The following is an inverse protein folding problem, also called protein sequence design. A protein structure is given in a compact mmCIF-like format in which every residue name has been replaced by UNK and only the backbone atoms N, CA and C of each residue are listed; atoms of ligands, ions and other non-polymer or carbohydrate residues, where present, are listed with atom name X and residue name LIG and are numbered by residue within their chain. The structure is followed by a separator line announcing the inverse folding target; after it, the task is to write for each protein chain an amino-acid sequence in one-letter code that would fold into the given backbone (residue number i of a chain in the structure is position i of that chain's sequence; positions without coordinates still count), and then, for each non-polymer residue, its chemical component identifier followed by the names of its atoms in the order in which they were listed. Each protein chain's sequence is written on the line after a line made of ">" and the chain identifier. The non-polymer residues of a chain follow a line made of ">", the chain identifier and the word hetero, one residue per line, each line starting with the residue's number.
data_IF_056680207783
#
_entry.id   IF_056680207783
#
_cell.length_a   1.000
_cell.length_b   1.000
_cell.length_c   1.000
_cell.angle_alpha   90.00
_cell.angle_beta   90.00
_cell.angle_gamma   90.00
#
_symmetry.space_group_name_H-M   'P 1'
#
loop_
_entity.id
_entity.type
_entity.pdbx_description
1 polymer ?
#
# COMPACT_ATOMS: atom_id res chain seq x y z
N UNK A 1 6.81 6.39 0.70
CA UNK A 1 7.39 6.69 1.62
C UNK A 1 6.96 6.46 2.52
N UNK A 2 7.85 6.01 4.08
CA UNK A 2 7.18 5.12 4.87
C UNK A 2 6.33 6.46 5.53
N UNK A 3 6.30 5.77 6.43
CA UNK A 3 5.09 6.24 7.76
C UNK A 3 5.59 7.68 8.14
N UNK A 4 6.63 7.13 8.86
CA UNK A 4 7.23 8.19 9.56
C UNK A 4 7.77 9.60 8.74
N UNK A 5 8.50 9.24 7.66
CA UNK A 5 8.56 10.26 7.04
C UNK A 5 7.62 10.94 6.34
N UNK A 6 6.17 10.64 5.50
CA UNK A 6 5.12 11.11 5.89
C UNK A 6 4.41 11.82 6.65
N UNK A 7 4.31 11.33 8.15
CA UNK A 7 4.53 12.32 9.35
C UNK A 7 4.95 13.56 9.10
N UNK A 8 6.51 13.59 8.67
CA UNK A 8 7.39 14.48 8.92
C UNK A 8 6.83 16.02 8.23
N UNK A 9 6.69 15.08 6.94
CA UNK A 9 6.47 15.87 5.68
C UNK A 9 4.91 16.47 5.66
N UNK A 10 4.34 16.41 6.54
CA UNK A 10 2.47 16.31 6.49
C UNK A 10 2.58 17.62 7.68
N UNK A 11 3.29 17.38 8.77
CA UNK A 11 3.41 18.30 9.70
C UNK A 11 4.23 19.67 9.38
N UNK A 12 4.73 19.76 8.12
CA UNK A 12 5.85 21.13 7.89
C UNK A 12 4.64 21.79 7.17
N UNK A 13 5.17 22.80 7.14
CA UNK A 13 3.79 24.12 6.26
C UNK A 13 5.37 24.86 5.49
N UNK A 14 4.76 25.02 4.01
CA UNK A 14 6.02 25.88 2.88
C UNK A 14 6.29 27.23 3.48
N UNK A 15 5.71 27.98 4.56
CA UNK A 15 5.48 29.61 4.63
C UNK A 15 5.89 29.74 6.12
N UNK A 16 5.51 28.70 7.12
CA UNK A 16 5.72 28.43 8.58
C UNK A 16 6.78 27.42 9.26
N UNK A 17 7.97 27.59 9.16
CA UNK A 17 8.59 26.46 9.97
C UNK A 17 9.17 26.23 11.12
N UNK A 18 9.46 24.98 11.55
CA UNK A 18 9.43 24.54 12.60
C UNK A 18 10.77 24.38 13.14
N UNK A 19 10.83 24.22 14.30
CA UNK A 19 12.32 23.57 14.81
C UNK A 19 12.04 22.06 14.83
N UNK A 20 12.93 21.23 14.99
CA UNK A 20 13.30 19.59 15.20
C UNK A 20 12.05 19.69 16.19
N UNK A 21 12.60 19.76 17.22
CA UNK A 21 11.79 19.69 18.62
C UNK A 21 9.88 19.63 18.34
N UNK A 22 9.43 20.84 18.08
CA UNK A 22 8.01 21.31 17.65
C UNK A 22 7.73 20.08 16.57
N UNK A 23 8.77 19.54 15.22
CA UNK A 23 8.29 19.10 14.53
C UNK A 23 8.37 17.22 15.01
N UNK A 24 9.36 17.13 16.21
CA UNK A 24 9.15 15.71 16.76
C UNK A 24 7.92 15.82 17.48
N UNK A 25 7.12 16.34 18.15
CA UNK A 25 5.93 16.46 19.38
C UNK A 25 4.95 16.00 17.52
N UNK A 26 4.75 17.10 16.96
CA UNK A 26 3.73 17.01 15.99
C UNK A 26 3.54 15.47 14.75
N UNK A 27 5.13 14.99 14.42
CA UNK A 27 5.06 14.00 13.81
C UNK A 27 4.96 13.10 14.63
N UNK A 28 5.29 12.81 15.59
CA UNK A 28 6.02 11.33 16.60
C UNK A 28 6.80 11.06 16.45
N UNK A 29 7.64 11.43 15.75
CA UNK A 29 8.99 10.81 15.05
C UNK A 29 10.03 11.75 16.21
N UNK A 30 11.17 10.49 16.46
CA UNK A 30 11.94 10.91 17.16
C UNK A 30 13.30 12.06 16.72
N UNK A 31 13.51 13.36 17.24
CA UNK A 31 14.61 14.61 17.13
C UNK A 31 15.93 13.45 15.98
N UNK A 32 16.03 12.37 16.04
CA UNK A 32 17.64 11.95 15.30
C UNK A 32 17.31 11.31 14.33
N UNK A 33 16.02 10.78 13.97
CA UNK A 33 14.72 10.62 13.31
C UNK A 33 15.23 11.49 11.98
N UNK A 34 14.15 12.54 12.62
CA UNK A 34 14.00 13.84 11.69
C UNK A 34 15.53 14.09 11.31
N UNK A 35 16.57 14.82 12.05
CA UNK A 35 17.57 14.89 11.43
C UNK A 35 18.40 13.99 10.45
N UNK A 36 18.23 12.82 10.64
CA UNK A 36 18.91 11.89 9.64
C UNK A 36 18.06 11.85 8.58
N UNK A 37 16.22 12.55 8.31
CA UNK A 37 15.97 12.24 7.22
C UNK A 37 16.14 13.87 6.49
N UNK A 38 16.41 14.38 7.45
CA UNK A 38 16.66 16.15 6.69
C UNK A 38 17.99 15.95 5.85
N UNK A 39 18.93 15.22 6.60
CA UNK A 39 19.97 15.53 6.14
C UNK A 39 20.28 14.14 4.72
N UNK A 40 18.92 13.20 5.00
CA UNK A 40 19.06 12.46 3.65
C UNK A 40 18.33 12.73 2.32
N UNK A 41 17.33 13.35 3.00
CA UNK A 41 16.27 14.00 1.88
C UNK A 41 16.80 15.33 1.83
N UNK A 42 17.34 15.67 1.67
CA UNK A 42 17.51 17.69 1.73
C UNK A 42 16.84 18.21 0.76
N UNK A 43 16.50 17.58 -0.06
CA UNK A 43 16.14 18.46 -1.53
C UNK A 43 14.16 18.85 -1.01
N UNK A 44 13.99 18.11 -0.03
CA UNK A 44 12.32 17.93 0.53
C UNK A 44 12.32 19.26 1.60
N UNK A 45 13.04 19.42 2.49
CA UNK A 45 13.76 20.83 3.42
C UNK A 45 13.89 22.42 2.93
N UNK A 46 13.69 22.64 3.37
CA UNK A 46 14.15 24.29 3.47
C UNK A 46 14.89 24.51 5.06
N UNK A 47 15.61 24.90 5.58
CA UNK A 47 16.17 25.41 6.88
C UNK A 47 16.20 27.00 6.55
N UNK A 48 15.87 27.90 7.38
CA UNK A 48 15.97 29.05 7.74
C UNK A 48 16.02 29.29 9.06
N UNK A 49 16.96 29.82 9.64
CA UNK A 49 16.92 30.62 10.91
C UNK A 49 16.77 29.18 11.90
N UNK A 50 17.24 28.16 12.07
CA UNK A 50 17.10 27.23 12.73
C UNK A 50 15.61 26.24 12.82
N UNK A 51 14.95 26.58 11.63
CA UNK A 51 13.63 26.39 11.27
C UNK A 51 13.62 25.61 10.29
N UNK A 52 12.68 24.53 9.83
CA UNK A 52 12.61 23.56 8.84
C UNK A 52 11.47 24.15 8.60
N UNK A 53 11.65 24.01 7.09
CA UNK A 53 9.92 24.26 5.95
C UNK A 53 10.05 23.16 4.90
N UNK A 54 9.08 23.16 4.61
CA UNK A 54 8.70 21.92 3.54
C UNK A 54 8.85 22.99 2.20
N UNK A 55 9.94 22.20 1.44
CA UNK A 55 10.36 22.91 0.16
C UNK A 55 9.37 22.22 -1.08
N UNK A 56 9.07 23.07 -2.15
CA UNK A 56 8.36 22.82 -3.42
C UNK A 56 8.19 21.11 -3.59
N UNK A 57 9.03 20.81 -3.86
CA UNK A 57 9.54 19.22 -3.74
C UNK A 57 9.00 18.09 -2.77
N UNK A 58 9.11 19.04 -1.72
CA UNK A 58 8.54 18.40 -1.02
C UNK A 58 7.05 17.95 -0.62
N UNK A 59 6.23 19.26 -1.24
CA UNK A 59 5.24 19.73 -1.13
C UNK A 59 4.57 18.52 -2.52
N UNK A 60 5.39 18.63 -3.31
CA UNK A 60 4.88 17.61 -4.26
C UNK A 60 5.03 16.38 -4.12
N UNK A 61 5.96 15.96 -3.11
CA UNK A 61 6.07 14.55 -2.96
C UNK A 61 5.00 14.05 -1.85
N UNK A 62 4.48 14.76 -0.64
CA UNK A 62 3.40 15.14 0.05
C UNK A 62 2.16 14.55 -0.75
N UNK A 63 2.06 15.61 -2.03
CA UNK A 63 0.17 15.66 -2.58
C UNK A 63 0.80 14.22 -3.03
N UNK A 64 1.79 13.94 -3.75
CA UNK A 64 1.51 12.38 -4.49
C UNK A 64 1.10 11.25 -3.42
N UNK A 65 1.91 11.56 -1.94
CA UNK A 65 1.82 10.35 -1.18
C UNK A 65 0.53 10.29 -0.56
N UNK A 66 0.06 11.49 -0.49
CA UNK A 66 -1.59 11.46 0.48
C UNK A 66 -2.58 11.32 -0.99
N UNK A 67 -2.49 11.51 -2.09
CA UNK A 67 -3.01 10.70 -3.16
C UNK A 67 -3.03 9.68 -3.39
N UNK A 68 -2.02 8.49 -3.03
CA UNK A 68 -1.88 7.06 -2.95
C UNK A 68 -1.99 6.57 -1.79
N UNK A 69 -2.65 7.62 -0.81
CA UNK A 69 -2.83 6.86 0.48
C UNK A 69 -4.78 6.87 0.66
N UNK A 70 -5.02 7.65 -0.45
CA UNK A 70 -6.42 7.55 -0.25
C UNK A 70 -7.28 6.95 -0.95
N UNK A 71 -8.29 5.23 -0.74
CA UNK A 71 -8.64 4.82 -1.01
C UNK A 71 -9.74 5.50 -2.03
N UNK A 72 -10.56 4.59 -2.57
CA UNK A 72 -11.82 4.81 -2.75
C UNK A 72 -13.45 4.34 -1.72
N UNK A 73 -14.26 5.07 -1.76
CA UNK A 73 -15.30 4.17 -1.02
C UNK A 73 -16.04 2.94 -1.05
N UNK A 74 -15.88 2.29 0.29
CA UNK A 74 -16.55 1.02 0.40
C UNK A 74 -18.08 1.09 0.42
N UNK A 75 -18.25 2.00 -0.64
CA UNK A 75 -19.69 1.58 -0.64
C UNK A 75 -20.24 0.25 -1.29
N UNK A 76 -21.58 0.52 -1.78
CA UNK A 76 -22.34 -0.73 -2.14
C UNK A 76 -21.97 -1.30 -3.35
N UNK A 77 -21.68 -0.64 -4.62
CA UNK A 77 -21.44 -0.92 -5.63
C UNK A 77 -20.09 -1.65 -5.81
N UNK A 78 -18.81 -1.69 -4.59
CA UNK A 78 -17.13 -2.07 -4.53
C UNK A 78 -17.93 -3.35 -3.73
N UNK A 79 -18.45 -3.72 -2.84
CA UNK A 79 -19.14 -4.80 -1.89
C UNK A 79 -19.59 -6.00 -3.08
N UNK A 80 -20.43 -5.08 -3.95
CA UNK A 80 -20.85 -6.19 -5.13
C UNK A 80 -20.21 -6.80 -5.92
N UNK A 81 -19.35 -5.83 -6.43
CA UNK A 81 -18.20 -6.06 -7.06
C UNK A 81 -17.05 -6.96 -6.70
N UNK A 82 -16.50 -7.27 -5.59
CA UNK A 82 -16.29 -8.18 -4.59
C UNK A 82 -16.66 -9.25 -4.47
N UNK A 83 -17.78 -9.29 -4.10
CA UNK A 83 -18.53 -10.33 -3.89
C UNK A 83 -18.91 -11.68 -5.28
N UNK A 84 -19.03 -10.76 -6.14
CA UNK A 84 -19.26 -10.96 -7.64
C UNK A 84 -17.71 -11.47 -8.07
N UNK A 85 -16.36 -11.57 -7.31
CA UNK A 85 -15.10 -11.83 -7.66
C UNK A 85 -15.20 -13.35 -6.75
N UNK A 86 -15.46 -13.35 -5.05
CA UNK A 86 -15.50 -13.98 -3.99
C UNK A 86 -16.36 -15.26 -4.42
N UNK A 87 -17.51 -14.95 -5.22
CA UNK A 87 -18.24 -15.79 -5.70
C UNK A 87 -17.64 -17.12 -6.44
N UNK A 88 -16.58 -16.84 -7.25
CA UNK A 88 -15.70 -17.52 -8.38
C UNK A 88 -15.21 -18.32 -7.41
N UNK A 89 -14.43 -18.52 -6.01
CA UNK A 89 -13.73 -18.82 -5.65
C UNK A 89 -13.55 -20.10 -5.96
N UNK A 90 -15.35 -21.18 -5.57
CA UNK A 90 -15.77 -22.29 -5.55
C UNK A 90 -15.37 -23.13 -3.95
N UNK A 91 -15.41 -23.91 -3.96
CA UNK A 91 -15.11 -24.67 -2.34
C UNK A 91 -13.75 -24.34 -1.90
N UNK A 92 -13.52 -24.23 -0.64
CA UNK A 92 -12.02 -24.18 0.25
C UNK A 92 -11.24 -25.24 0.19
N UNK A 93 -10.19 -25.68 -0.37
CA UNK A 93 -9.42 -26.81 -0.03
C UNK A 93 -8.72 -26.70 1.03
N UNK A 94 -9.09 -27.84 2.07
CA UNK A 94 -8.05 -28.52 3.68
C UNK A 94 -7.10 -28.32 3.15
N UNK A 95 -6.58 -29.13 2.09
CA UNK A 95 -5.43 -29.61 1.99
C UNK A 95 -4.30 -28.04 1.47
N UNK A 96 -4.85 -26.81 1.24
CA UNK A 96 -4.27 -26.08 1.28
C UNK A 96 -4.49 -25.42 2.63
N UNK A 97 -5.21 -25.89 3.47
CA UNK A 97 -5.83 -24.93 4.47
C UNK A 97 -5.99 -23.77 4.04
N UNK A 98 -7.05 -23.42 3.05
CA UNK A 98 -8.21 -22.55 2.92
C UNK A 98 -9.39 -22.07 3.69
N UNK A 99 -9.05 -20.89 4.24
CA UNK A 99 -10.34 -20.14 5.03
C UNK A 99 -10.48 -18.53 4.75
N UNK A 100 -11.62 -19.00 3.73
CA UNK A 100 -12.17 -17.49 3.63
C UNK A 100 -12.54 -16.20 4.29
N UNK A 101 -12.07 -15.25 4.82
CA UNK A 101 -12.16 -14.45 5.07
C UNK A 101 -13.73 -13.67 4.85
N UNK A 102 -14.65 -13.08 5.89
CA UNK A 102 -15.84 -11.86 5.21
C UNK A 102 -15.23 -11.10 4.07
N UNK A 103 -16.21 -10.56 2.91
CA UNK A 103 -15.67 -9.52 2.27
C UNK A 103 -15.24 -8.61 2.70
N UNK A 104 -16.41 -8.40 4.14
CA UNK A 104 -16.05 -6.99 4.71
C UNK A 104 -14.44 -6.62 5.20
N UNK A 105 -13.94 -8.15 5.64
CA UNK A 105 -12.87 -8.21 5.74
C UNK A 105 -11.56 -7.55 4.95
N UNK A 106 -11.39 -8.61 3.99
CA UNK A 106 -10.62 -8.32 2.94
C UNK A 106 -10.77 -6.77 2.38
N UNK A 107 -11.89 -6.16 1.93
CA UNK A 107 -12.01 -4.77 1.99
C UNK A 107 -11.42 -3.68 2.58
N UNK A 108 -11.93 -3.87 4.13
CA UNK A 108 -10.98 -3.31 5.29
C UNK A 108 -9.51 -3.21 5.32
N UNK A 109 -9.13 -5.01 4.94
CA UNK A 109 -7.83 -4.43 5.03
C UNK A 109 -6.92 -3.98 3.66
N UNK A 110 -7.54 -4.43 2.60
CA UNK A 110 -7.14 -3.36 1.47
C UNK A 110 -7.24 -1.74 1.53
N UNK A 111 -8.27 -1.57 2.70
CA UNK A 111 -8.55 0.29 2.85
C UNK A 111 -7.25 0.96 3.78
N UNK A 112 -6.51 -0.03 4.71
CA UNK A 112 -5.89 -0.10 5.54
C UNK A 112 -4.74 -0.15 5.09
N UNK A 113 -4.43 -1.16 4.39
CA UNK A 113 -2.94 -1.15 3.31
C UNK A 113 -2.67 0.30 2.70
N UNK A 114 -3.61 0.75 2.32
CA UNK A 114 -3.85 2.48 1.03
C UNK A 114 -3.37 3.45 2.30
N UNK A 115 -4.13 3.20 2.91
CA UNK A 115 -3.90 4.30 4.21
C UNK A 115 -2.75 4.83 4.66
N UNK A 116 -2.40 3.38 4.99
CA UNK A 116 -0.93 3.63 5.29
C UNK A 116 0.10 3.43 4.36
N UNK A 117 -0.10 3.78 3.21
CA UNK A 117 0.59 3.95 2.12
C UNK A 117 1.62 2.73 1.31
N UNK A 118 1.39 1.54 2.20
CA UNK A 118 1.76 0.43 1.73
C UNK A 118 1.93 0.29 0.03
N UNK A 119 0.79 0.52 -0.25
CA UNK A 119 0.61 0.25 -1.92
C UNK A 119 1.51 0.89 -2.71
N UNK A 120 2.06 2.13 -1.96
CA UNK A 120 3.18 3.12 -2.83
C UNK A 120 4.53 2.50 -3.33
N UNK A 121 4.79 1.55 -2.18
CA UNK A 121 6.15 0.48 -1.99
C UNK A 121 6.11 -0.43 -3.30
N UNK A 122 4.86 -0.62 -3.53
CA UNK A 122 4.60 -2.04 -4.34
C UNK A 122 4.53 -3.02 -3.19
N UNK A 123 3.17 -4.19 -3.45
CA UNK A 123 3.43 -5.33 -2.80
C UNK A 123 3.19 -6.73 -3.40
N UNK A 124 3.66 -7.62 -2.54
CA UNK A 124 3.86 -9.00 -2.87
C UNK A 124 3.18 -9.72 -1.70
N UNK A 125 1.82 -10.41 -2.44
CA UNK A 125 1.10 -11.10 -1.35
C UNK A 125 1.39 -12.76 -1.63
N UNK A 126 1.56 -13.37 -0.27
CA UNK A 126 2.15 -14.16 -0.34
C UNK A 126 1.11 -15.42 0.05
N UNK A 127 -0.08 -16.41 -0.99
CA UNK A 127 -1.49 -16.13 -0.98
C UNK A 127 -2.22 -15.37 -0.65
N UNK A 128 -3.48 -15.36 -1.69
CA UNK A 128 -4.19 -14.46 -2.06
C UNK A 128 -6.12 -15.29 -2.18
N UNK A 129 -6.33 -16.05 -1.51
CA UNK A 129 -7.53 -17.12 -1.23
C UNK A 129 -8.35 -15.99 -0.77
N UNK A 130 -8.61 -14.77 0.14
CA UNK A 130 -8.72 -14.13 0.79
C UNK A 130 -9.24 -12.66 -0.59
N UNK A 131 -8.74 -12.97 -1.88
CA UNK A 131 -8.78 -11.64 -2.88
C UNK A 131 -8.33 -10.36 -2.51
N UNK A 132 -7.39 -9.80 -1.56
CA UNK A 132 -6.95 -9.29 -1.17
C UNK A 132 -6.41 -8.11 -2.00
N UNK A 133 -5.64 -8.61 -3.57
CA UNK A 133 -5.29 -8.23 -4.59
C UNK A 133 -6.03 -7.63 -5.10
N UNK A 134 -7.76 -8.25 -5.45
CA UNK A 134 -8.53 -7.77 -6.25
C UNK A 134 -9.39 -6.45 -5.27
N UNK A 135 -9.31 -6.31 -4.02
CA UNK A 135 -9.76 -5.79 -3.22
C UNK A 135 -9.29 -4.36 -3.42
N UNK A 136 -8.08 -4.62 -3.23
CA UNK A 136 -6.71 -3.18 -3.25
C UNK A 136 -7.10 -2.44 -5.32
N UNK A 137 -7.44 -2.92 -5.59
CA UNK A 137 -8.02 -2.40 -7.55
C UNK A 137 -9.03 -2.29 -7.20
N UNK A 138 -10.22 -2.53 -6.67
CA UNK A 138 -11.67 -1.85 -6.17
C UNK A 138 -11.37 -0.62 -5.70
N UNK A 139 -10.57 -0.34 -4.86
CA UNK A 139 -10.36 0.90 -4.17
C UNK A 139 -8.94 1.27 -4.71
N UNK A 140 -9.00 1.74 -5.91
CA UNK A 140 -8.22 2.66 -6.85
C UNK A 140 -7.08 1.85 -7.30
N UNK A 141 -6.01 0.69 -6.59
CA UNK A 141 -4.68 0.69 -6.82
C UNK A 141 -4.53 -0.19 -7.90
N UNK A 142 -4.03 0.39 -8.98
CA UNK A 142 -3.76 -0.34 -10.39
C UNK A 142 -2.39 -0.82 -10.19
N UNK A 143 -1.16 -0.27 -9.58
CA UNK A 143 0.51 -0.79 -10.01
C UNK A 143 0.84 -1.50 -8.94
N UNK A 144 1.78 -2.36 -9.65
CA UNK A 144 2.69 -2.72 -8.56
C UNK A 144 2.32 -3.70 -7.47
N UNK A 145 0.88 -4.59 -7.95
CA UNK A 145 1.12 -5.85 -6.76
C UNK A 145 1.13 -7.23 -7.54
N UNK A 146 2.36 -8.18 -6.57
CA UNK A 146 2.38 -9.33 -7.29
C UNK A 146 1.55 -10.61 -6.16
N UNK A 147 1.35 -11.48 -6.81
CA UNK A 147 0.74 -12.75 -5.88
C UNK A 147 1.65 -14.04 -6.07
N UNK A 148 1.97 -14.72 -5.10
CA UNK A 148 2.54 -15.79 -4.94
C UNK A 148 1.50 -16.87 -4.74
N UNK A 149 1.04 -18.01 -5.74
CA UNK A 149 -0.15 -18.72 -5.07
C UNK A 149 -0.25 -20.03 -5.52
N UNK A 150 -0.27 -20.81 -4.74
CA UNK A 150 0.05 -22.42 -4.96
C UNK A 150 -1.11 -23.10 -5.87
N UNK A 151 -2.62 -22.59 -5.30
CA UNK A 151 -3.70 -23.08 -5.64
C UNK A 151 -4.05 -22.80 -7.52
N UNK A 152 -3.90 -23.21 -8.54
CA UNK A 152 -4.10 -23.14 -10.00
C UNK A 152 -5.59 -22.24 -10.02
N UNK A 153 -7.18 -23.00 -9.75
CA UNK A 153 -7.81 -21.93 -9.60
C UNK A 153 -7.82 -20.66 -9.10
N UNK A 154 -7.07 -20.31 -7.88
CA UNK A 154 -6.76 -18.69 -7.93
C UNK A 154 -5.74 -18.30 -8.95
N UNK A 155 -4.64 -18.78 -9.03
CA UNK A 155 -3.99 -18.09 -9.87
C UNK A 155 -4.81 -17.45 -11.33
N UNK A 156 -5.44 -18.59 -11.76
CA UNK A 156 -6.82 -18.41 -13.30
C UNK A 156 -7.56 -17.01 -13.03
N UNK A 157 -8.25 -17.47 -11.58
CA UNK A 157 -9.15 -16.34 -11.13
C UNK A 157 -8.77 -14.67 -11.33
N UNK A 158 -7.49 -14.50 -10.44
CA UNK A 158 -6.47 -13.24 -10.12
C UNK A 158 -6.17 -13.06 -11.26
N UNK A 159 -5.70 -13.55 -12.70
CA UNK A 159 -5.69 -13.37 -13.60
C UNK A 159 -6.29 -12.72 -14.36
N UNK A 160 -7.50 -13.38 -14.39
CA UNK A 160 -9.04 -13.21 -14.79
C UNK A 160 -9.08 -11.42 -14.88
N UNK A 161 -9.32 -11.54 -13.30
CA UNK A 161 -9.51 -10.20 -12.41
C UNK A 161 -8.35 -9.10 -12.81
N UNK A 162 -7.00 -8.87 -12.73
CA UNK A 162 -6.63 -8.17 -13.43
C UNK A 162 -7.01 -7.93 -14.92
N UNK A 163 -7.30 -8.76 -15.74
CA UNK A 163 -8.02 -8.57 -17.01
C UNK A 163 -9.16 -6.97 -16.87
N UNK A 164 -9.61 -8.26 -16.42
CA UNK A 164 -11.11 -7.31 -15.91
C UNK A 164 -11.02 -5.93 -15.61
N UNK A 165 -9.80 -5.71 -14.69
CA UNK A 165 -9.96 -4.52 -13.76
C UNK A 165 -9.08 -3.68 -14.67
N UNK A 166 -8.31 -4.62 -15.19
CA UNK A 166 -7.37 -3.51 -15.72
C UNK A 166 -6.27 -2.53 -14.83
N UNK A 167 -5.82 -3.97 -14.24
CA UNK A 167 -4.93 -4.16 -13.63
C UNK A 167 -3.54 -4.57 -13.15
N UNK A 168 -2.09 -3.84 -13.22
CA UNK A 168 -1.11 -4.02 -13.86
C UNK A 168 -0.27 -4.99 -12.65
N UNK A 169 -0.79 -6.50 -12.55
CA UNK A 169 -0.53 -7.53 -11.15
C UNK A 169 0.09 -8.75 -12.29
N UNK A 170 1.21 -9.09 -11.52
CA UNK A 170 1.72 -10.38 -11.56
C UNK A 170 1.34 -11.23 -10.66
N UNK A 171 0.69 -12.38 -11.26
CA UNK A 171 0.58 -13.70 -10.89
C UNK A 171 1.08 -14.57 -11.10
N UNK A 172 1.77 -15.38 -9.74
CA UNK A 172 3.03 -16.68 -10.46
C UNK A 172 1.86 -18.03 -9.48
N UNK A 173 1.77 -18.69 -10.06
CA UNK A 173 1.69 -20.19 -9.71
C UNK A 173 3.24 -20.39 -8.67
N UNK A 174 3.09 -20.44 -7.26
CA UNK A 174 4.26 -20.97 -6.75
C UNK A 174 3.86 -21.30 -5.19
N UNK A 175 5.21 -22.30 -5.10
CA UNK A 175 4.63 -22.85 -3.65
C UNK A 175 6.25 -22.14 -2.68
N UNK A 176 5.36 -21.44 -1.85
CA UNK A 176 6.48 -20.86 -0.41
C UNK A 176 7.14 -21.78 0.16
N UNK A 177 7.40 -23.49 0.12
CA UNK A 177 7.81 -24.05 0.81
C UNK A 177 9.10 -23.78 0.14
N UNK A 178 9.12 -23.39 -1.45
CA UNK A 178 10.51 -22.86 -2.24
C UNK A 178 11.02 -21.98 -2.00
N UNK A 179 12.15 -21.40 -1.93
CA UNK A 179 13.10 -20.09 -1.92
C UNK A 179 12.25 -19.38 -2.91
N UNK A 180 11.82 -18.30 -2.42
CA UNK A 180 11.49 -17.29 -3.50
C UNK A 180 12.55 -17.22 -4.56
N UNK A 181 12.25 -16.71 -6.14
CA UNK A 181 12.77 -16.55 -7.01
C UNK A 181 13.67 -15.26 -6.51
N UNK A 182 14.53 -15.15 -7.01
CA UNK A 182 15.93 -13.97 -6.89
C UNK A 182 15.04 -12.72 -7.60
N UNK A 183 14.68 -13.27 -9.01
CA UNK A 183 14.19 -11.62 -9.36
C UNK A 183 12.80 -11.27 -9.06
N UNK A 184 12.17 -11.78 -7.80
CA UNK A 184 11.35 -10.90 -6.77
C UNK A 184 12.22 -10.01 -5.26
N UNK A 185 13.40 -10.59 -5.51
CA UNK A 185 14.03 -9.98 -4.37
C UNK A 185 14.79 -8.61 -3.96
N UNK A 186 14.82 -8.12 -4.85
CA UNK A 186 14.80 -6.85 -5.19
C UNK A 186 14.00 -5.29 -5.12
#
# INVERSE_FOLDING_TARGET
>A
MDDGFFNILRSLDPRDGKTIEELASDSGEAPSVIKALVDSKAKWFVEEGGRLKRSDEGSVALDFERRGRTPLPIDQEVREAYRRFASRRGAARDELDQVYAAPESALERARLLIEKGETQRGLCILGDDDLTSIALGLLGVKRKVSVLEIDDRFVSLLKSAATELELERSVEPFDLREPIPKGMRE
#
